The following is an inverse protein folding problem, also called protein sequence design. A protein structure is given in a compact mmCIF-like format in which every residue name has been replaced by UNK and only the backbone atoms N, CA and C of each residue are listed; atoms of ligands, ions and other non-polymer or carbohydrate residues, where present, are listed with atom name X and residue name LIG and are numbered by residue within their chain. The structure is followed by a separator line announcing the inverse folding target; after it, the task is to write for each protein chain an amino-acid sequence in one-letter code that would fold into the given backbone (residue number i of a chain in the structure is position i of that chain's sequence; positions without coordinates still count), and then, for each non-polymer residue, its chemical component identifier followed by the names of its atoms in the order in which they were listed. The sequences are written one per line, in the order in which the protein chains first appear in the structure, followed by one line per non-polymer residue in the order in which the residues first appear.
data_IF_390424194461
#
_entry.id   IF_390424194461
#
_cell.length_a   1.000
_cell.length_b   1.000
_cell.length_c   1.000
_cell.angle_alpha   90.00
_cell.angle_beta   90.00
_cell.angle_gamma   90.00
#
_symmetry.space_group_name_H-M   'P 1'
#
loop_
_entity.id
_entity.type
_entity.pdbx_description
1 polymer ?
#
# COMPACT_ATOMS: atom_id res chain seq x y z
N UNK A 1 -12.00 -5.76 8.25
CA UNK A 1 -12.78 -6.75 7.93
C UNK A 1 -13.83 -6.72 8.08
N UNK A 2 -13.49 -6.92 10.24
CA UNK A 2 -14.35 -7.22 10.83
C UNK A 2 -15.63 -6.32 11.58
N UNK A 3 -15.30 -5.58 10.72
CA UNK A 3 -16.94 -4.79 11.23
C UNK A 3 -17.91 -4.93 10.09
N UNK A 4 -19.28 -4.96 10.42
CA UNK A 4 -20.33 -5.07 9.69
C UNK A 4 -20.70 -3.44 8.85
N UNK A 5 -20.95 -3.84 7.53
CA UNK A 5 -21.14 -2.88 6.93
C UNK A 5 -22.58 -2.67 6.61
N UNK A 6 -23.33 -1.51 6.41
CA UNK A 6 -24.88 -1.53 5.63
C UNK A 6 -24.96 -1.89 4.26
N UNK A 7 -25.75 -2.43 4.05
CA UNK A 7 -25.55 -2.73 2.39
C UNK A 7 -25.17 -1.72 0.98
N UNK A 8 -26.21 -0.76 1.89
CA UNK A 8 -26.11 0.78 0.57
C UNK A 8 -24.16 1.03 0.20
N UNK A 9 -23.37 0.76 1.72
CA UNK A 9 -22.01 1.26 1.20
C UNK A 9 -21.32 0.31 0.69
N UNK A 10 -21.94 -0.73 -0.19
CA UNK A 10 -20.83 -1.52 -0.60
C UNK A 10 -20.98 -1.20 -2.17
N UNK A 11 -19.71 -0.74 -2.53
CA UNK A 11 -19.16 -0.21 -3.75
C UNK A 11 -18.13 -1.46 -3.96
N UNK A 12 -18.15 -2.19 -5.03
CA UNK A 12 -17.39 -2.82 -5.52
C UNK A 12 -16.15 -2.43 -6.30
N UNK A 13 -15.34 -3.16 -6.31
CA UNK A 13 -13.88 -2.19 -6.94
C UNK A 13 -13.86 -3.29 -8.76
N UNK A 14 -14.12 -4.44 -8.40
CA UNK A 14 -14.63 -5.14 -9.97
C UNK A 14 -15.53 -4.33 -10.78
N UNK A 15 -14.90 -3.59 -12.38
CA UNK A 15 -16.01 -2.91 -13.44
C UNK A 15 -16.19 -3.51 -13.77
N UNK A 16 -18.00 -3.51 -14.13
CA UNK A 16 -18.90 -3.52 -13.94
C UNK A 16 -18.84 -4.22 -15.70
N UNK A 17 -19.61 -5.28 -15.29
CA UNK A 17 -19.77 -6.46 -16.76
C UNK A 17 -21.07 -6.62 -17.39
N UNK A 18 -21.30 -6.80 -18.42
CA UNK A 18 -22.70 -7.19 -19.09
C UNK A 18 -23.37 -8.77 -18.72
N UNK A 19 -24.07 -9.58 -17.56
CA UNK A 19 -24.37 -9.99 -17.41
C UNK A 19 -23.98 -10.59 -16.12
N UNK A 20 -23.61 -9.80 -15.34
CA UNK A 20 -23.72 -9.58 -13.71
C UNK A 20 -24.62 -10.28 -13.07
N UNK A 21 -25.15 -10.84 -12.33
CA UNK A 21 -26.42 -11.31 -11.70
C UNK A 21 -26.74 -9.83 -10.66
N UNK A 22 -27.51 -9.81 -10.35
CA UNK A 22 -27.46 -9.23 -9.04
C UNK A 22 -28.10 -9.50 -7.93
N UNK A 23 -27.02 -9.42 -7.16
CA UNK A 23 -26.60 -9.49 -5.76
C UNK A 23 -26.88 -9.06 -4.24
N UNK A 24 -28.06 -7.38 -5.18
CA UNK A 24 -28.43 -7.44 -3.86
C UNK A 24 -29.38 -7.26 -3.17
N UNK A 25 -30.02 -8.72 -3.13
CA UNK A 25 -30.88 -9.76 -2.29
C UNK A 25 -30.04 -10.74 -1.20
N UNK A 26 -29.15 -10.71 -1.63
CA UNK A 26 -27.65 -11.57 -0.94
C UNK A 26 -27.15 -10.99 -0.27
N UNK A 27 -26.47 -9.69 -0.79
CA UNK A 27 -25.71 -8.66 0.62
C UNK A 27 -25.52 -8.75 1.75
N UNK A 28 -27.00 -8.91 2.22
CA UNK A 28 -26.99 -8.59 3.54
C UNK A 28 -26.06 -10.06 4.27
N UNK A 29 -26.55 -11.27 3.53
CA UNK A 29 -25.78 -12.55 3.71
C UNK A 29 -24.33 -12.70 3.99
N UNK A 30 -24.04 -11.95 2.40
CA UNK A 30 -23.00 -11.82 2.38
C UNK A 30 -21.52 -11.43 2.86
N UNK A 31 -22.65 -10.01 3.79
CA UNK A 31 -21.72 -8.98 4.41
C UNK A 31 -21.00 -9.60 5.90
N UNK A 32 -22.47 -10.31 6.36
CA UNK A 32 -21.97 -11.45 7.86
C UNK A 32 -21.43 -12.50 7.53
N UNK A 33 -21.29 -13.04 6.90
CA UNK A 33 -20.39 -13.97 5.77
C UNK A 33 -19.04 -13.49 6.06
N UNK A 34 -18.48 -12.48 5.07
CA UNK A 34 -17.48 -11.96 4.96
C UNK A 34 -16.84 -11.71 6.51
N UNK A 35 -17.66 -11.05 7.38
CA UNK A 35 -17.39 -10.46 8.46
C UNK A 35 -17.09 -11.99 9.75
N UNK A 36 -17.50 -12.40 9.12
CA UNK A 36 -17.19 -14.10 9.88
C UNK A 36 -16.32 -14.83 9.75
N UNK A 37 -16.54 -15.20 8.50
CA UNK A 37 -14.92 -15.30 8.16
C UNK A 37 -13.45 -14.85 8.33
N UNK A 38 -13.61 -13.06 8.36
CA UNK A 38 -12.03 -12.71 8.59
C UNK A 38 -12.08 -12.41 10.02
N UNK A 39 -13.15 -13.04 10.88
CA UNK A 39 -13.11 -13.38 12.75
C UNK A 39 -12.10 -14.49 12.63
N UNK A 40 -12.59 -15.83 11.89
CA UNK A 40 -12.28 -17.26 11.67
C UNK A 40 -10.56 -16.80 11.78
N UNK A 41 -10.29 -16.01 10.12
CA UNK A 41 -8.70 -15.90 10.16
C UNK A 41 -8.12 -15.40 11.16
N UNK A 42 -8.72 -14.23 11.77
CA UNK A 42 -7.95 -13.77 13.38
C UNK A 42 -7.52 -15.07 14.33
N UNK A 43 -8.88 -15.60 14.52
CA UNK A 43 -8.23 -16.82 15.48
C UNK A 43 -7.22 -17.89 15.15
N UNK A 44 -7.28 -18.37 13.43
CA UNK A 44 -6.89 -19.19 12.92
C UNK A 44 -6.32 -19.35 11.88
N UNK A 45 -5.48 -17.81 11.89
CA UNK A 45 -4.71 -17.36 10.55
C UNK A 45 -3.90 -18.21 9.42
N UNK A 46 -3.44 -19.48 9.90
CA UNK A 46 -2.86 -20.73 9.13
C UNK A 46 -3.74 -21.99 8.58
N UNK A 47 -4.99 -21.45 8.49
CA UNK A 47 -5.70 -22.41 8.41
C UNK A 47 -6.40 -22.41 6.58
N UNK A 48 -5.74 -22.69 5.59
CA UNK A 48 -5.92 -22.29 4.09
C UNK A 48 -7.44 -22.31 3.68
N UNK A 49 -8.49 -22.87 4.41
CA UNK A 49 -9.38 -23.05 4.31
C UNK A 49 -10.28 -21.84 4.40
N UNK A 50 -9.54 -21.02 5.76
CA UNK A 50 -10.29 -19.95 5.91
C UNK A 50 -10.65 -18.74 4.96
N UNK A 51 -8.97 -18.65 4.59
CA UNK A 51 -8.61 -17.77 3.09
C UNK A 51 -9.12 -17.91 1.72
N UNK A 52 -9.76 -19.14 1.89
CA UNK A 52 -10.39 -19.70 0.46
C UNK A 52 -11.96 -19.53 0.42
N UNK A 53 -12.25 -19.54 2.09
CA UNK A 53 -13.60 -19.14 1.88
C UNK A 53 -14.03 -17.63 2.33
N UNK A 54 -13.13 -17.00 2.34
CA UNK A 54 -13.12 -15.52 2.41
C UNK A 54 -12.77 -15.00 1.13
N UNK A 55 -11.94 -15.84 0.09
CA UNK A 55 -11.75 -15.18 -1.06
C UNK A 55 -13.19 -15.49 -1.95
N UNK A 56 -13.90 -16.55 -1.62
CA UNK A 56 -14.99 -17.24 -2.34
C UNK A 56 -16.27 -15.59 -2.43
N UNK A 57 -16.11 -15.58 -1.13
CA UNK A 57 -17.10 -15.03 -0.68
C UNK A 57 -16.74 -13.24 -0.75
N UNK A 58 -15.59 -12.43 -0.92
CA UNK A 58 -15.12 -11.48 -1.84
C UNK A 58 -15.04 -11.62 -3.37
N UNK A 59 -14.93 -12.41 -3.72
CA UNK A 59 -14.88 -12.87 -5.23
C UNK A 59 -16.88 -12.91 -6.12
N UNK A 60 -18.11 -13.16 -4.76
CA UNK A 60 -19.11 -12.93 -5.11
C UNK A 60 -19.32 -11.25 -4.85
N UNK A 61 -18.63 -10.70 -4.13
CA UNK A 61 -18.58 -9.28 -3.38
C UNK A 61 -18.29 -8.09 -4.54
N UNK A 62 -17.57 -8.60 -5.58
CA UNK A 62 -16.61 -8.24 -6.66
C UNK A 62 -15.69 -7.36 -5.99
N UNK A 63 -14.83 -8.03 -5.08
CA UNK A 63 -13.37 -7.61 -4.77
C UNK A 63 -12.18 -8.19 -5.00
N UNK A 64 -12.34 -8.24 -6.68
CA UNK A 64 -11.09 -8.97 -7.26
C UNK A 64 -9.13 -9.40 -6.50
N UNK A 65 -9.13 -7.93 -6.42
CA UNK A 65 -7.56 -8.26 -5.76
C UNK A 65 -7.84 -8.33 -4.18
N UNK A 66 -8.90 -8.50 -3.86
CA UNK A 66 -8.74 -9.06 -2.24
C UNK A 66 -9.08 -10.69 -2.66
N UNK A 67 -9.94 -10.86 -3.32
CA UNK A 67 -10.27 -12.45 -3.69
C UNK A 67 -8.43 -13.07 -4.13
N UNK A 68 -7.93 -12.61 -5.06
CA UNK A 68 -6.43 -12.66 -5.07
C UNK A 68 -6.04 -13.33 -4.54
N UNK A 69 -5.51 -12.45 -3.54
CA UNK A 69 -4.53 -12.27 -2.25
C UNK A 69 -4.82 -13.13 -1.45
N UNK A 70 -6.02 -13.33 -0.79
CA UNK A 70 -7.04 -14.35 -0.26
C UNK A 70 -6.65 -16.07 -0.55
N UNK A 71 -7.03 -15.86 -1.97
CA UNK A 71 -6.51 -17.60 -2.41
C UNK A 71 -4.79 -17.61 -2.62
N UNK A 72 -4.28 -16.53 -2.76
CA UNK A 72 -2.86 -16.91 -2.46
C UNK A 72 -2.53 -16.95 -1.79
N UNK A 73 -3.19 -16.36 -0.87
CA UNK A 73 -2.58 -16.73 1.08
C UNK A 73 -2.97 -18.31 1.13
N UNK A 74 -4.40 -18.80 1.03
CA UNK A 74 -4.42 -20.42 0.85
C UNK A 74 -3.50 -20.81 0.01
N UNK A 75 -3.01 -20.87 -1.64
CA UNK A 75 -2.08 -21.84 -2.19
C UNK A 75 -0.98 -21.76 -1.22
N UNK A 76 -0.07 -20.63 -0.78
CA UNK A 76 0.99 -20.79 0.26
C UNK A 76 1.12 -21.34 1.10
N UNK A 77 0.06 -21.60 2.13
CA UNK A 77 -0.45 -22.42 2.87
C UNK A 77 -0.22 -24.19 2.93
N UNK A 78 -1.22 -24.53 1.71
CA UNK A 78 -1.26 -25.67 1.40
C UNK A 78 -0.04 -25.95 0.69
N UNK A 79 0.66 -25.37 0.46
CA UNK A 79 2.22 -25.41 -0.57
C UNK A 79 3.04 -25.82 0.88
N UNK A 80 3.37 -25.20 1.46
CA UNK A 80 4.09 -25.16 2.72
C UNK A 80 3.99 -26.71 3.75
N UNK A 81 2.06 -27.18 3.84
CA UNK A 81 2.13 -28.11 4.14
C UNK A 81 2.37 -29.17 3.98
N UNK A 82 2.09 -29.14 2.55
CA UNK A 82 2.15 -30.37 1.08
C UNK A 82 3.84 -30.41 1.57
N UNK A 83 4.67 -29.29 1.48
CA UNK A 83 6.13 -29.59 1.01
C UNK A 83 6.05 -30.27 2.59
N UNK A 84 5.61 -29.85 3.78
CA UNK A 84 5.66 -30.77 5.00
C UNK A 84 5.57 -32.06 4.77
N UNK A 85 4.38 -32.29 4.44
CA UNK A 85 4.18 -33.45 4.40
C UNK A 85 4.94 -34.19 3.70
N UNK A 86 5.79 -33.95 2.23
CA UNK A 86 6.58 -34.74 1.65
C UNK A 86 7.87 -34.86 2.15
N UNK A 87 8.59 -33.35 2.75
CA UNK A 87 9.49 -34.09 3.72
C UNK A 87 9.65 -34.68 4.99
N UNK A 88 8.25 -34.94 5.23
CA UNK A 88 7.95 -36.14 6.15
C UNK A 88 8.54 -38.01 5.76
N UNK A 89 8.91 -37.86 4.56
CA UNK A 89 10.01 -38.81 4.77
C UNK A 89 11.47 -38.56 5.79
N UNK A 90 11.19 -37.62 6.45
CA UNK A 90 12.41 -37.77 7.58
C UNK A 90 11.50 -38.12 8.95
N UNK A 91 12.41 -39.04 9.72
CA UNK A 91 11.75 -40.19 10.13
C UNK A 91 11.82 -39.54 11.59
N UNK A 92 11.82 -38.37 11.93
CA UNK A 92 11.42 -37.51 12.98
C UNK A 92 10.50 -36.63 13.23
N UNK A 93 9.39 -37.03 14.12
CA UNK A 93 8.29 -36.08 14.27
C UNK A 93 8.36 -35.59 15.89
N UNK A 94 7.86 -34.59 16.12
CA UNK A 94 7.71 -34.20 17.79
C UNK A 94 6.26 -34.52 18.40
N UNK A 95 6.85 -35.44 19.58
CA UNK A 95 5.52 -36.15 20.24
C UNK A 95 4.78 -34.43 20.39
N UNK A 96 3.62 -35.12 20.28
CA UNK A 96 2.48 -33.77 20.84
C UNK A 96 2.70 -33.73 22.94
N UNK A 97 2.99 -32.73 23.08
CA UNK A 97 2.75 -32.55 24.42
C UNK A 97 4.25 -32.80 25.33
N UNK A 98 5.48 -33.66 24.56
CA UNK A 98 6.04 -34.03 25.48
C UNK A 98 7.47 -33.81 25.72
N UNK A 99 7.68 -32.87 24.10
CA UNK A 99 8.98 -32.29 24.63
C UNK A 99 10.44 -32.62 23.68
N UNK A 100 10.18 -34.01 23.59
CA UNK A 100 11.08 -34.63 22.30
C UNK A 100 10.72 -35.33 20.89
N UNK A 101 11.77 -35.52 20.09
CA UNK A 101 11.57 -35.89 18.77
C UNK A 101 11.03 -37.70 18.92
N UNK A 102 10.31 -37.93 18.06
CA UNK A 102 9.83 -39.68 18.37
C UNK A 102 10.23 -39.80 16.91
N UNK A 103 10.25 -41.41 16.63
CA UNK A 103 10.91 -42.02 15.35
C UNK A 103 9.27 -42.40 14.50
N UNK A 104 9.41 -41.65 13.59
CA UNK A 104 8.21 -42.55 12.49
C UNK A 104 8.95 -43.93 11.86
N UNK A 105 8.26 -44.83 12.37
CA UNK A 105 9.00 -46.41 12.09
C UNK A 105 10.53 -46.80 12.62
N UNK A 106 10.57 -47.24 13.59
CA UNK A 106 11.50 -48.07 13.98
C UNK A 106 10.56 -49.70 14.48
N UNK A 107 11.00 -50.37 13.78
CA UNK A 107 10.15 -51.69 14.14
C UNK A 107 10.48 -52.62 15.34
N UNK A 108 9.31 -52.23 16.31
CA UNK A 108 9.01 -53.76 17.12
C UNK A 108 7.76 -53.72 18.07
N UNK A 109 7.02 -54.62 17.13
CA UNK A 109 5.81 -54.50 17.69
C UNK A 109 4.13 -53.97 17.04
N UNK A 110 3.98 -54.56 15.70
CA UNK A 110 2.97 -54.80 14.98
C UNK A 110 1.36 -54.86 16.02
N UNK A 111 0.65 -54.11 15.84
CA UNK A 111 -0.54 -53.69 14.60
C UNK A 111 -1.51 -53.02 15.28
N UNK A 112 -2.19 -51.82 14.01
CA UNK A 112 -3.64 -51.49 14.13
C UNK A 112 -2.98 -49.66 13.96
N UNK A 113 -2.25 -49.17 13.98
CA UNK A 113 -2.52 -47.72 13.86
C UNK A 113 -1.28 -47.21 13.09
N UNK A 114 -0.36 -47.57 12.02
CA UNK A 114 0.83 -47.62 11.40
C UNK A 114 -0.32 -47.31 9.74
N UNK A 115 -1.05 -48.14 9.42
CA UNK A 115 -1.77 -48.21 8.36
C UNK A 115 -3.29 -46.94 8.57
N UNK A 116 -3.50 -46.68 9.69
CA UNK A 116 -4.62 -45.75 10.17
C UNK A 116 -3.88 -44.32 10.13
N UNK A 117 -2.71 -43.61 10.61
CA UNK A 117 -1.99 -43.24 10.19
C UNK A 117 -1.28 -42.73 8.78
N UNK A 118 -0.85 -43.71 8.45
CA UNK A 118 -0.71 -43.61 6.60
C UNK A 118 -2.28 -43.27 5.86
N UNK A 119 -3.13 -43.84 5.91
CA UNK A 119 -4.40 -43.53 5.57
C UNK A 119 -5.19 -41.84 5.91
N UNK A 120 -4.42 -41.73 6.97
CA UNK A 120 -4.85 -40.15 7.33
C UNK A 120 -3.95 -38.90 6.81
N UNK A 121 -2.63 -39.66 6.81
CA UNK A 121 -2.11 -38.64 5.90
C UNK A 121 -1.93 -38.25 4.22
N UNK A 122 -2.53 -39.32 3.77
CA UNK A 122 -3.03 -39.61 2.32
C UNK A 122 -4.38 -38.32 2.34
N UNK A 123 -5.37 -38.91 3.10
CA UNK A 123 -6.14 -37.68 3.18
C UNK A 123 -6.39 -36.17 3.28
N UNK A 124 -5.58 -36.07 4.27
CA UNK A 124 -4.89 -35.08 4.57
C UNK A 124 -4.29 -34.34 3.50
N UNK A 125 -3.05 -34.77 2.67
CA UNK A 125 -2.26 -34.80 1.63
C UNK A 125 -3.60 -34.42 0.43
N UNK A 126 -4.62 -35.34 -0.05
CA UNK A 126 -5.66 -35.02 -1.01
C UNK A 126 -6.44 -34.03 -0.80
N UNK A 127 -6.73 -33.56 0.34
CA UNK A 127 -7.66 -32.42 0.87
C UNK A 127 -6.66 -31.47 0.96
N UNK A 128 -5.67 -30.91 1.08
CA UNK A 128 -4.60 -29.99 0.56
C UNK A 128 -4.46 -29.40 -0.70
N UNK A 129 -4.18 -30.74 -1.43
CA UNK A 129 -3.77 -30.87 -2.69
C UNK A 129 -5.17 -30.21 -3.78
N UNK A 130 -6.59 -30.86 -3.14
CA UNK A 130 -7.83 -30.39 -3.74
C UNK A 130 -8.16 -28.98 -3.46
N UNK A 131 -7.77 -28.07 -2.06
CA UNK A 131 -8.17 -26.71 -1.59
C UNK A 131 -6.91 -26.02 -2.24
N UNK A 132 -5.57 -26.24 -2.64
CA UNK A 132 -5.03 -25.40 -3.36
C UNK A 132 -5.00 -25.46 -4.91
N UNK A 133 -5.94 -26.71 -5.46
CA UNK A 133 -6.21 -26.08 -6.99
C UNK A 133 -7.56 -25.47 -6.97
N UNK A 134 -8.47 -25.51 -6.07
CA UNK A 134 -9.36 -24.78 -5.88
C UNK A 134 -9.41 -23.71 -6.18
N UNK A 135 -8.21 -23.12 -4.89
CA UNK A 135 -7.93 -21.81 -5.27
C UNK A 135 -7.00 -21.13 -5.66
N UNK A 136 -6.14 -21.84 -6.77
CA UNK A 136 -5.60 -21.50 -8.24
C UNK A 136 -7.07 -21.16 -9.02
N UNK A 137 -7.64 -21.70 -9.31
CA UNK A 137 -9.18 -21.74 -9.68
C UNK A 137 -9.67 -20.37 -9.62
N UNK A 138 -9.72 -20.12 -7.96
CA UNK A 138 -10.27 -18.68 -7.62
C UNK A 138 -8.92 -17.89 -7.86
N UNK A 139 -7.95 -17.78 -7.84
CA UNK A 139 -7.04 -16.43 -8.19
C UNK A 139 -7.05 -16.46 -9.71
N UNK A 140 -7.32 -17.32 -10.55
CA UNK A 140 -7.08 -17.28 -12.05
C UNK A 140 -8.41 -16.39 -12.48
N UNK A 141 -9.42 -16.65 -12.40
CA UNK A 141 -11.18 -16.04 -12.33
C UNK A 141 -11.09 -14.84 -11.71
N UNK A 142 -10.26 -14.03 -11.24
CA UNK A 142 -10.58 -12.97 -10.54
C UNK A 142 -9.16 -12.23 -11.14
N UNK A 143 -8.50 -12.66 -12.08
CA UNK A 143 -6.96 -11.99 -12.90
C UNK A 143 -7.60 -12.03 -14.05
N UNK A 144 -8.19 -10.91 -14.84
CA UNK A 144 -8.55 -10.82 -16.48
C UNK A 144 -7.53 -11.57 -17.36
N UNK A 145 -6.81 -11.04 -17.14
CA UNK A 145 -5.51 -10.95 -18.68
C UNK A 145 -4.44 -12.34 -18.37
N UNK A 146 -5.16 -13.49 -17.27
CA UNK A 146 -4.59 -14.28 -17.42
C UNK A 146 -5.25 -15.60 -18.67
N UNK A 147 -4.35 -16.05 -19.28
CA UNK A 147 -3.13 -16.61 -18.94
C UNK A 147 -1.46 -15.69 -19.17
N UNK A 148 -1.76 -14.77 -20.04
CA UNK A 148 -0.95 -13.66 -20.56
C UNK A 148 -0.36 -12.90 -19.49
N UNK A 149 -1.21 -12.66 -19.04
CA UNK A 149 -0.38 -11.45 -17.36
C UNK A 149 -1.27 -11.91 -16.23
N UNK A 150 -1.22 -12.05 -15.07
CA UNK A 150 -0.71 -12.34 -14.03
C UNK A 150 -1.61 -11.09 -13.33
N UNK A 151 -2.57 -10.52 -14.02
CA UNK A 151 -3.31 -9.10 -13.75
C UNK A 151 -4.64 -9.19 -13.73
N UNK A 152 -5.45 -8.23 -12.99
CA UNK A 152 -7.01 -8.01 -12.83
C UNK A 152 -7.03 -6.38 -13.12
N UNK A 153 -8.45 -6.04 -12.75
CA UNK A 153 -8.74 -5.20 -13.20
C UNK A 153 -9.77 -4.42 -11.95
N UNK A 154 -9.36 -3.38 -11.77
CA UNK A 154 -9.65 -2.40 -10.09
C UNK A 154 -10.42 -1.49 -10.59
N UNK A 155 -11.60 -0.47 -9.93
CA UNK A 155 -11.94 0.82 -9.74
C UNK A 155 -11.09 1.30 -8.20
N UNK A 156 -10.46 1.99 -8.18
CA UNK A 156 -9.74 2.63 -6.95
C UNK A 156 -11.39 3.71 -5.76
N UNK A 157 -11.78 2.17 -4.82
CA UNK A 157 -13.10 2.60 -4.26
C UNK A 157 -12.45 3.00 -2.29
N UNK A 158 -13.49 3.50 -1.53
CA UNK A 158 -13.10 3.35 -0.38
C UNK A 158 -13.96 2.32 0.06
N UNK A 159 -13.11 1.28 0.98
CA UNK A 159 -13.74 0.04 1.66
C UNK A 159 -14.78 0.09 2.83
N UNK A 160 -15.72 -0.49 2.74
CA UNK A 160 -16.90 -0.05 3.43
C UNK A 160 -16.42 -0.32 5.06
N UNK A 161 -15.91 -1.01 5.26
CA UNK A 161 -15.52 -1.42 6.54
C UNK A 161 -13.95 -0.95 7.14
N UNK A 162 -13.89 0.01 6.30
CA UNK A 162 -12.77 1.02 6.63
C UNK A 162 -12.97 1.76 7.82
N UNK A 163 -12.04 1.75 8.69
CA UNK A 163 -12.89 2.62 9.73
C UNK A 163 -12.41 3.87 10.27
N UNK A 164 -13.38 5.01 10.75
CA UNK A 164 -13.71 6.28 10.29
C UNK A 164 -12.45 6.91 10.71
N UNK A 165 -11.40 7.17 11.69
CA UNK A 165 -10.07 7.11 11.68
C UNK A 165 -9.23 6.93 10.82
N UNK A 166 -9.35 6.18 9.84
CA UNK A 166 -8.47 5.63 8.61
C UNK A 166 -8.98 6.69 7.28
N UNK A 167 -10.03 7.41 7.62
CA UNK A 167 -10.89 7.82 6.37
C UNK A 167 -10.49 9.38 6.00
N UNK A 168 -9.82 10.16 6.69
CA UNK A 168 -8.99 11.52 6.73
C UNK A 168 -8.30 11.94 7.36
N UNK A 169 -8.11 13.41 7.75
CA UNK A 169 -7.32 13.46 8.67
C UNK A 169 -7.44 14.21 9.96
N UNK A 170 -7.19 13.35 11.29
CA UNK A 170 -7.50 14.36 12.83
C UNK A 170 -6.59 16.02 12.87
N UNK A 171 -7.19 16.67 13.56
CA UNK A 171 -6.73 17.82 14.00
C UNK A 171 -5.66 18.06 14.88
N UNK A 172 -4.85 16.73 15.33
CA UNK A 172 -3.38 16.90 15.95
C UNK A 172 -2.79 16.39 14.69
N UNK A 173 -3.15 15.77 13.55
CA UNK A 173 -2.45 15.41 12.10
C UNK A 173 -2.28 16.64 11.26
N UNK A 174 -3.18 17.65 11.67
CA UNK A 174 -3.20 18.68 10.92
C UNK A 174 -2.19 19.85 11.46
N UNK A 175 -2.27 19.68 13.19
CA UNK A 175 -1.10 20.47 13.79
C UNK A 175 0.08 19.99 14.06
N UNK A 176 -0.03 18.81 13.56
CA UNK A 176 1.61 18.74 13.40
C UNK A 176 2.23 18.97 12.06
N UNK A 177 1.30 18.78 10.92
CA UNK A 177 1.89 18.88 9.29
C UNK A 177 2.01 20.24 9.58
N UNK A 178 1.45 21.56 10.83
CA UNK A 178 1.44 22.76 10.55
C UNK A 178 2.92 23.36 11.23
N UNK A 179 3.39 22.04 12.49
CA UNK A 179 4.60 22.43 12.67
C UNK A 179 5.69 21.96 12.20
N UNK A 180 5.28 20.94 11.21
CA UNK A 180 6.30 20.44 9.83
C UNK A 180 6.71 21.82 8.81
N UNK A 181 5.63 22.74 8.32
CA UNK A 181 5.37 23.53 7.82
C UNK A 181 6.41 24.78 7.94
N UNK A 182 6.41 24.59 9.54
CA UNK A 182 7.41 26.30 10.63
C UNK A 182 8.42 25.62 10.28
N UNK A 183 9.23 24.23 10.68
CA UNK A 183 10.10 23.98 10.43
C UNK A 183 11.05 24.17 9.29
N UNK A 184 9.99 23.59 8.13
CA UNK A 184 10.87 23.34 6.93
C UNK A 184 11.56 24.64 6.23
N UNK A 185 11.44 25.91 7.10
CA UNK A 185 12.27 27.04 6.56
C UNK A 185 13.11 27.50 7.24
N UNK A 186 13.58 27.07 8.65
CA UNK A 186 14.60 27.21 9.86
C UNK A 186 15.21 26.69 8.99
N UNK A 187 16.83 27.88 9.51
CA UNK A 187 18.26 27.72 9.15
C UNK A 187 18.60 28.06 7.34
N UNK A 188 17.16 28.49 6.49
CA UNK A 188 17.42 29.19 5.23
C UNK A 188 17.63 30.17 5.36
N UNK A 189 17.64 31.13 6.13
CA UNK A 189 17.81 32.60 6.30
C UNK A 189 18.67 33.16 5.14
N UNK A 190 19.81 32.95 4.76
CA UNK A 190 20.62 33.15 3.92
C UNK A 190 20.89 32.79 2.47
N UNK A 191 19.48 31.71 2.42
CA UNK A 191 18.98 31.59 0.89
C UNK A 191 17.96 32.67 0.49
N UNK A 192 17.31 32.36 1.68
CA UNK A 192 16.37 33.45 1.98
C UNK A 192 16.22 35.06 1.59
N UNK A 193 17.87 35.43 2.11
CA UNK A 193 17.87 36.94 2.08
C UNK A 193 18.71 37.15 1.14
N UNK A 194 18.86 36.04 0.14
CA UNK A 194 19.70 36.66 -0.86
C UNK A 194 18.85 36.97 -1.91
N UNK A 195 17.77 36.02 -1.80
CA UNK A 195 16.69 36.47 -2.70
C UNK A 195 15.56 37.81 -2.83
N UNK A 196 15.84 38.16 -1.22
CA UNK A 196 14.75 39.38 -1.32
C UNK A 196 14.94 40.13 -0.29
N UNK A 197 16.33 40.69 0.04
CA UNK A 197 17.17 42.11 0.77
C UNK A 197 16.04 42.49 2.31
N UNK A 198 15.46 41.22 2.42
CA UNK A 198 14.39 41.99 3.66
C UNK A 198 15.00 40.98 5.09
N UNK A 199 15.09 41.21 6.32
CA UNK A 199 15.37 41.02 7.02
C UNK A 199 14.28 40.10 7.79
N UNK A 200 14.71 38.50 7.67
CA UNK A 200 13.39 37.66 8.46
C UNK A 200 13.45 37.44 9.34
N UNK A 201 11.92 38.00 9.76
CA UNK A 201 11.07 37.80 11.26
C UNK A 201 11.57 36.21 11.22
N UNK A 202 12.17 35.69 11.61
CA UNK A 202 12.64 34.20 11.70
C UNK A 202 11.82 33.77 12.61
N UNK A 203 10.95 34.11 13.07
CA UNK A 203 9.92 32.88 13.99
C UNK A 203 8.53 32.39 13.17
N UNK A 204 7.85 33.45 12.22
CA UNK A 204 6.82 32.77 11.66
C UNK A 204 6.77 31.39 10.68
N UNK A 205 5.92 30.88 10.32
CA UNK A 205 5.92 30.09 8.99
C UNK A 205 5.81 31.07 7.53
N UNK A 206 5.66 30.66 6.41
CA UNK A 206 5.35 30.87 5.41
C UNK A 206 4.26 30.24 4.74
N UNK A 207 4.01 28.92 5.45
CA UNK A 207 2.42 28.32 5.02
C UNK A 207 1.60 27.54 6.18
N UNK A 208 1.01 27.73 5.64
CA UNK A 208 -0.49 27.15 6.92
C UNK A 208 -0.96 26.10 6.29
N UNK A 209 -1.22 24.78 6.60
CA UNK A 209 -2.28 23.92 5.87
C UNK A 209 -3.55 24.54 6.94
N UNK A 210 -4.92 24.34 6.62
CA UNK A 210 -6.38 24.75 6.85
C UNK A 210 -7.25 23.96 6.03
N UNK A 211 -8.46 23.65 6.72
CA UNK A 211 -9.31 22.69 5.91
C UNK A 211 -10.37 23.99 5.06
N UNK A 212 -10.99 23.01 4.15
CA UNK A 212 -12.12 23.96 3.57
C UNK A 212 -11.39 24.44 2.41
N UNK A 213 -10.38 24.48 1.63
CA UNK A 213 -9.34 24.71 0.51
C UNK A 213 -10.49 25.59 -0.38
N UNK A 214 -11.17 25.21 -0.85
CA UNK A 214 -12.35 25.74 -1.70
C UNK A 214 -13.48 26.73 -1.00
N UNK A 215 -13.55 27.04 0.18
CA UNK A 215 -14.71 27.12 1.24
C UNK A 215 -15.54 26.36 1.73
N UNK A 216 -16.54 26.95 2.89
CA UNK A 216 -17.51 26.11 2.86
C UNK A 216 -18.72 25.57 2.14
N UNK A 217 -18.42 24.60 1.58
CA UNK A 217 -19.60 24.18 0.74
C UNK A 217 -20.08 22.72 1.12
N UNK A 218 -20.93 22.41 0.73
CA UNK A 218 -21.79 20.97 1.28
C UNK A 218 -21.53 20.55 -0.37
N UNK A 219 -20.56 19.71 -0.38
CA UNK A 219 -20.39 18.67 -2.09
C UNK A 219 -21.51 18.16 -1.48
N UNK A 220 -22.51 17.00 -2.18
CA UNK A 220 -22.90 16.16 -2.41
C UNK A 220 -23.74 16.04 -0.70
N UNK A 221 -24.01 16.38 0.27
CA UNK A 221 -24.54 16.54 1.25
C UNK A 221 -23.27 15.92 2.52
N UNK A 222 -21.79 16.14 1.94
CA UNK A 222 -20.82 15.65 3.00
C UNK A 222 -19.96 16.95 3.20
N UNK A 223 -19.58 17.10 4.89
CA UNK A 223 -18.99 18.04 4.75
C UNK A 223 -17.52 18.35 4.37
N UNK A 224 -17.11 19.05 3.38
CA UNK A 224 -16.20 19.04 2.56
C UNK A 224 -14.84 19.59 3.75
N UNK A 225 -15.11 19.33 5.07
CA UNK A 225 -13.99 19.78 5.75
C UNK A 225 -12.26 19.06 5.85
N UNK A 226 -12.68 17.60 4.95
CA UNK A 226 -11.32 17.41 4.96
C UNK A 226 -10.37 17.57 3.62
N UNK A 227 -10.85 18.17 2.90
CA UNK A 227 -10.19 19.04 1.59
C UNK A 227 -9.21 19.91 1.90
N UNK A 228 -7.99 19.80 2.14
CA UNK A 228 -6.89 20.27 3.07
C UNK A 228 -6.24 21.55 1.44
N UNK A 229 -6.33 22.52 2.14
CA UNK A 229 -5.02 23.43 1.22
C UNK A 229 -4.14 24.61 1.98
N UNK A 230 -3.18 24.25 1.36
CA UNK A 230 -1.90 25.41 1.88
C UNK A 230 -2.11 27.16 1.74
N UNK A 231 -1.92 27.68 2.56
CA UNK A 231 -2.82 28.87 2.33
C UNK A 231 -1.14 29.92 2.66
N UNK A 232 -0.61 31.21 2.11
CA UNK A 232 0.35 32.22 2.46
C UNK A 232 -0.03 32.82 4.56
N UNK A 233 0.96 32.23 5.20
CA UNK A 233 0.78 32.74 6.18
C UNK A 233 1.36 34.65 6.54
N UNK A 234 1.44 34.88 5.65
CA UNK A 234 2.33 36.17 5.32
C UNK A 234 2.15 36.60 3.70
N UNK A 235 2.35 38.07 4.02
CA UNK A 235 3.05 38.27 2.02
C UNK A 235 4.00 37.64 2.04
N UNK A 236 3.97 36.89 0.46
CA UNK A 236 5.26 36.64 -0.09
C UNK A 236 5.67 36.59 -1.31
N UNK A 237 6.58 37.78 -1.65
CA UNK A 237 7.47 38.14 -2.91
C UNK A 237 8.02 37.39 -3.70
N UNK A 238 7.52 37.49 -4.50
CA UNK A 238 8.27 36.85 -6.03
C UNK A 238 9.20 36.03 -6.40
N UNK A 239 9.35 35.04 -6.16
CA UNK A 239 10.93 34.30 -6.48
C UNK A 239 11.42 33.97 -4.84
N UNK A 240 10.55 34.14 -4.32
CA UNK A 240 10.64 33.68 -2.56
C UNK A 240 11.03 31.99 -2.58
N UNK A 241 12.07 31.74 -1.65
CA UNK A 241 11.79 30.20 -1.51
C UNK A 241 10.63 30.14 -0.60
N UNK A 242 10.05 29.31 -0.68
CA UNK A 242 8.58 28.83 0.74
C UNK A 242 9.17 27.51 1.48
N UNK A 243 9.15 26.20 0.50
CA UNK A 243 9.29 24.99 1.16
C UNK A 243 10.67 24.31 0.51
N UNK A 244 11.26 23.77 1.23
CA UNK A 244 12.30 22.72 0.44
C UNK A 244 11.62 21.25 2.02
N UNK A 245 11.47 20.25 0.64
CA UNK A 245 10.89 18.86 1.25
C UNK A 245 11.62 18.02 0.73
N UNK A 246 12.40 17.29 1.87
CA UNK A 246 12.79 16.43 1.87
C UNK A 246 12.22 14.86 2.15
N UNK A 247 12.33 14.16 1.20
CA UNK A 247 11.45 12.72 1.15
C UNK A 247 12.41 11.55 0.90
N UNK A 248 11.69 10.73 2.32
CA UNK A 248 12.76 9.36 2.30
C UNK A 248 11.79 8.16 1.87
N UNK A 249 10.39 8.75 1.17
CA UNK A 249 9.71 7.84 0.47
C UNK A 249 9.53 8.05 -0.76
N UNK A 250 10.39 7.04 -1.77
CA UNK A 250 10.95 7.02 -2.89
C UNK A 250 11.11 5.90 -3.85
N UNK A 251 11.00 5.81 -4.80
CA UNK A 251 11.30 4.65 -5.70
C UNK A 251 12.31 4.88 -7.11
N UNK A 252 13.06 4.14 -7.61
CA UNK A 252 13.73 4.08 -8.51
C UNK A 252 13.94 3.03 -9.26
N UNK A 253 13.27 2.93 -10.66
CA UNK A 253 13.73 2.10 -11.77
C UNK A 253 14.68 1.30 -11.79
N UNK A 254 15.98 1.80 -11.39
CA UNK A 254 17.20 0.82 -11.17
C UNK A 254 17.81 1.03 -12.49
N UNK A 255 19.34 0.41 -13.07
CA UNK A 255 19.81 0.90 -14.13
C UNK A 255 19.22 0.23 -15.35
N UNK A 256 18.86 0.62 -16.76
CA UNK A 256 17.89 0.91 -17.53
C UNK A 256 18.55 -0.36 -18.21
N UNK A 257 17.39 -1.89 -18.48
CA UNK A 257 17.08 -2.74 -19.31
C UNK A 257 18.32 -2.09 -20.67
N UNK A 258 19.54 -2.78 -21.18
CA UNK A 258 19.85 -2.47 -22.33
C UNK A 258 18.97 -2.29 -23.81
N UNK A 259 17.59 -3.61 -23.39
CA UNK A 259 16.68 -3.55 -24.34
C UNK A 259 15.54 -1.95 -24.25
N UNK A 260 15.13 -1.28 -25.54
CA UNK A 260 14.40 -0.44 -25.58
C UNK A 260 13.02 -1.25 -24.98
N UNK A 261 12.65 -0.47 -23.55
CA UNK A 261 11.05 -0.88 -23.25
C UNK A 261 10.50 0.79 -24.00
N UNK A 262 9.10 0.26 -24.81
CA UNK A 262 8.02 1.22 -25.05
C UNK A 262 7.44 1.98 -23.61
N UNK A 263 7.92 1.54 -22.30
CA UNK A 263 7.45 2.09 -21.28
C UNK A 263 8.37 3.15 -20.65
N UNK A 264 10.01 3.82 -21.23
CA UNK A 264 10.40 4.41 -20.49
C UNK A 264 11.09 5.54 -21.50
N UNK A 265 10.83 6.84 -21.38
CA UNK A 265 10.60 8.00 -22.34
C UNK A 265 12.51 9.08 -22.23
N UNK A 266 13.29 7.80 -22.07
CA UNK A 266 14.76 8.46 -21.90
C UNK A 266 15.62 7.06 -22.66
N UNK A 267 15.01 6.77 -23.73
CA UNK A 267 15.74 5.77 -24.50
C UNK A 267 16.26 4.37 -23.88
N UNK A 268 15.93 4.04 -22.95
CA UNK A 268 16.49 2.98 -21.89
C UNK A 268 17.45 3.00 -21.02
N UNK A 269 17.68 4.62 -20.67
CA UNK A 269 18.85 5.20 -19.60
C UNK A 269 17.90 5.17 -18.65
N UNK A 270 18.14 3.97 -17.39
CA UNK A 270 17.51 4.21 -15.99
C UNK A 270 18.85 4.62 -15.56
N UNK A 271 18.79 4.67 -13.87
CA UNK A 271 19.66 4.99 -13.12
C UNK A 271 20.98 4.56 -12.77
N UNK A 272 21.80 5.07 -13.28
CA UNK A 272 23.41 4.46 -13.60
C UNK A 272 23.84 4.56 -11.74
N UNK A 273 23.38 5.07 -11.02
CA UNK A 273 23.64 4.68 -9.47
C UNK A 273 23.77 3.43 -9.26
N UNK A 274 24.30 2.23 -8.54
CA UNK A 274 24.15 0.92 -8.24
C UNK A 274 23.91 0.41 -7.23
N UNK A 275 23.52 1.61 -6.21
CA UNK A 275 23.29 1.61 -4.75
C UNK A 275 21.69 1.43 -4.73
N UNK A 276 20.99 2.68 -5.47
CA UNK A 276 20.10 3.24 -5.84
C UNK A 276 19.05 1.58 -5.79
N UNK A 277 17.97 1.63 -5.36
CA UNK A 277 16.92 2.33 -4.66
C UNK A 277 17.49 3.15 -2.70
N UNK A 278 18.37 2.39 -2.63
CA UNK A 278 18.45 2.40 -0.92
C UNK A 278 19.42 3.77 -0.43
N UNK A 279 18.75 4.13 0.48
CA UNK A 279 19.33 5.70 0.82
C UNK A 279 20.81 5.63 1.64
N UNK A 280 21.57 6.95 1.37
CA UNK A 280 23.24 6.69 2.08
C UNK A 280 23.00 6.01 3.75
N UNK A 281 21.52 6.21 4.33
CA UNK A 281 21.55 6.34 5.95
C UNK A 281 21.20 4.64 5.99
N UNK A 282 21.19 4.37 5.13
CA UNK A 282 20.01 2.60 4.90
C UNK A 282 21.06 1.46 5.24
N UNK A 283 20.90 0.63 6.10
CA UNK A 283 21.92 -0.44 6.52
C UNK A 283 21.85 -1.47 5.14
N UNK A 284 22.43 -2.79 5.22
CA UNK A 284 22.30 -3.98 4.12
C UNK A 284 21.21 -4.55 4.53
N UNK A 285 20.53 -4.84 5.67
CA UNK A 285 19.42 -5.18 6.17
C UNK A 285 18.14 -5.12 5.71
N UNK A 286 18.12 -3.81 5.08
CA UNK A 286 17.38 -3.05 4.45
C UNK A 286 17.54 -2.55 2.67
N UNK A 287 18.26 -3.35 2.33
CA UNK A 287 18.52 -3.37 0.73
C UNK A 287 16.76 -3.91 -0.17
N UNK A 288 16.91 -3.20 -0.53
CA UNK A 288 15.55 -3.32 -1.48
C UNK A 288 15.72 -3.31 -2.89
N UNK A 289 16.98 -3.98 -3.16
CA UNK A 289 17.67 -3.84 -4.46
C UNK A 289 16.87 -5.13 -5.52
N UNK A 290 16.51 -6.59 -4.67
CA UNK A 290 15.82 -7.13 -5.14
C UNK A 290 14.51 -6.96 -5.33
N UNK A 291 13.71 -5.82 -4.94
CA UNK A 291 12.56 -5.58 -5.44
C UNK A 291 12.57 -4.97 -6.06
N UNK A 292 13.49 -3.92 -7.08
CA UNK A 292 14.24 -3.79 -8.34
C UNK A 292 14.53 -4.22 -9.84
N UNK A 293 15.15 -5.68 -9.33
CA UNK A 293 15.17 -6.83 -9.97
C UNK A 293 14.31 -7.76 -10.48
N UNK A 294 13.52 -7.87 -9.22
CA UNK A 294 12.11 -8.44 -9.56
C UNK A 294 11.11 -7.66 -10.31
N UNK A 295 10.82 -6.31 -10.17
CA UNK A 295 9.38 -5.70 -10.85
C UNK A 295 10.10 -4.89 -11.84
N UNK A 296 11.76 -4.90 -12.64
CA UNK A 296 11.77 -4.19 -13.39
C UNK A 296 11.03 -2.39 -14.16
N UNK A 297 10.58 -2.26 -14.85
CA UNK A 297 10.09 -1.19 -14.96
C UNK A 297 8.93 -0.61 -13.98
N UNK A 298 8.12 -1.79 -13.29
CA UNK A 298 7.31 -1.09 -11.99
C UNK A 298 7.96 -0.77 -10.85
N UNK A 299 9.20 -1.11 -11.24
CA UNK A 299 10.57 -0.68 -9.40
C UNK A 299 10.15 0.51 -8.99
N UNK A 300 10.29 1.74 -9.21
CA UNK A 300 10.06 2.58 -8.89
C UNK A 300 8.53 2.68 -7.73
N UNK A 301 7.01 2.62 -8.33
CA UNK A 301 6.00 2.56 -7.89
C UNK A 301 6.05 1.18 -6.92
N UNK A 302 6.78 -0.27 -6.57
CA UNK A 302 6.08 -1.01 -5.52
C UNK A 302 7.37 -0.39 -4.88
N UNK A 303 8.53 -0.16 -4.94
CA UNK A 303 9.56 0.78 -4.00
C UNK A 303 9.00 1.33 -2.83
N UNK A 304 8.13 2.58 -3.70
CA UNK A 304 7.51 3.65 -2.83
C UNK A 304 6.82 2.59 -1.92
N UNK A 305 5.50 2.00 -2.61
CA UNK A 305 4.57 1.54 -1.73
C UNK A 305 5.20 0.63 -0.29
N UNK A 306 6.54 -0.03 -0.57
CA UNK A 306 7.51 -0.98 0.13
C UNK A 306 7.72 0.29 1.53
N UNK A 307 8.48 1.11 0.84
CA UNK A 307 9.21 2.07 1.93
C UNK A 307 7.89 2.66 2.80
N UNK A 308 6.37 3.08 2.40
CA UNK A 308 6.02 3.38 3.46
C UNK A 308 5.30 2.74 4.40
N UNK A 309 5.22 0.96 3.78
CA UNK A 309 5.27 0.43 4.68
C UNK A 309 6.40 -0.14 5.88
N UNK A 310 7.46 -0.30 5.06
CA UNK A 310 8.92 -0.19 6.00
C UNK A 310 9.11 1.15 7.16
N UNK A 311 8.67 2.10 6.49
CA UNK A 311 8.47 3.57 7.99
C UNK A 311 7.36 2.75 9.07
N UNK A 312 6.41 2.50 8.45
CA UNK A 312 4.88 2.57 9.19
C UNK A 312 5.82 1.31 10.61
N UNK A 313 6.43 0.01 10.48
CA UNK A 313 7.35 -0.59 10.75
C UNK A 313 8.04 -0.35 11.84
N UNK A 314 9.06 0.91 11.18
CA UNK A 314 10.41 1.37 11.86
C UNK A 314 9.94 2.47 13.15
N UNK A 315 9.03 3.20 12.77
CA UNK A 315 8.36 4.06 13.40
C UNK A 315 6.94 3.62 14.46
N UNK A 316 7.09 1.96 14.62
CA UNK A 316 6.03 0.82 15.27
C UNK A 316 5.04 1.75 15.07
N UNK A 317 4.17 1.85 14.56
CA UNK A 317 2.71 2.62 14.10
C UNK A 317 2.11 1.39 14.35
N UNK A 318 0.89 1.38 14.89
CA UNK A 318 -0.09 -0.14 15.21
C UNK A 318 -0.91 -0.08 13.87
N UNK A 319 -1.45 0.94 12.96
CA UNK A 319 -1.80 0.49 11.63
C UNK A 319 -0.87 1.47 10.45
N UNK A 320 -0.66 1.01 9.79
CA UNK A 320 0.31 1.92 8.35
C UNK A 320 -0.54 3.16 8.21
N UNK A 321 -2.15 3.10 8.23
CA UNK A 321 -3.19 4.05 7.66
C UNK A 321 -3.29 5.17 8.71
N UNK A 322 -2.63 5.14 9.85
CA UNK A 322 -2.74 6.03 10.98
C UNK A 322 -1.11 6.48 10.68
N UNK A 323 0.00 6.13 10.33
CA UNK A 323 1.24 6.20 10.07
C UNK A 323 1.12 7.96 9.79
N UNK A 324 2.09 8.74 10.26
CA UNK A 324 1.65 10.52 9.78
C UNK A 324 2.62 10.71 8.71
N UNK A 325 2.76 10.22 7.50
CA UNK A 325 3.28 9.98 5.96
C UNK A 325 2.38 9.87 5.41
N UNK A 326 1.22 8.60 5.93
CA UNK A 326 0.32 8.29 5.17
C UNK A 326 -1.14 8.46 5.44
N UNK A 327 -1.74 9.11 6.82
CA UNK A 327 -2.56 9.43 7.02
C UNK A 327 -2.90 10.84 6.33
N UNK A 328 -1.84 11.41 5.85
CA UNK A 328 -2.05 12.99 5.42
C UNK A 328 -2.61 12.99 4.01
N UNK A 329 -2.01 12.18 3.37
CA UNK A 329 -2.01 11.83 1.81
C UNK A 329 -3.74 12.03 1.47
N UNK A 330 -3.90 12.72 -0.15
CA UNK A 330 -5.57 12.26 0.00
C UNK A 330 -5.72 11.15 -1.03
N UNK A 331 -6.81 9.84 -0.67
CA UNK A 331 -6.72 8.89 -1.36
C UNK A 331 -7.25 9.73 -3.09
N UNK A 332 -7.15 8.84 -4.06
CA UNK A 332 -7.79 9.24 -5.42
C UNK A 332 -8.65 7.72 -5.40
N UNK A 333 -10.13 8.18 -5.75
CA UNK A 333 -11.32 7.16 -6.46
C UNK A 333 -12.16 7.99 -7.29
N UNK A 334 -11.13 7.70 -8.32
CA UNK A 334 -11.91 8.13 -9.70
C UNK A 334 -13.33 7.50 -10.23
N UNK A 335 -14.55 7.74 -9.86
CA UNK A 335 -15.56 6.88 -10.42
C UNK A 335 -15.10 6.07 -11.60
N UNK A 336 -14.89 6.61 -13.13
CA UNK A 336 -14.56 5.86 -14.16
C UNK A 336 -13.17 5.55 -14.17
N UNK A 337 -12.06 5.81 -14.06
CA UNK A 337 -10.96 5.03 -14.02
C UNK A 337 -11.18 3.62 -13.43
N UNK A 338 -10.70 2.86 -14.76
CA UNK A 338 -9.80 1.29 -14.61
C UNK A 338 -8.60 1.49 -14.38
N UNK A 339 -8.31 0.77 -13.25
CA UNK A 339 -6.43 0.04 -12.74
C UNK A 339 -6.10 -1.02 -12.90
N UNK A 340 -5.20 -1.42 -13.58
CA UNK A 340 -4.70 -2.47 -13.65
C UNK A 340 -4.15 -3.15 -12.09
N UNK A 341 -4.49 -4.31 -11.65
CA UNK A 341 -3.52 -4.50 -10.00
C UNK A 341 -2.93 -6.04 -11.04
N UNK A 342 -1.13 -5.88 -10.41
CA UNK A 342 -0.64 -7.42 -10.70
C UNK A 342 -0.59 -8.04 -9.50
N UNK A 343 -0.57 -9.27 -9.69
CA UNK A 343 -0.70 -10.69 -8.88
C UNK A 343 0.72 -10.28 -8.09
N UNK A 344 1.80 -9.84 -8.67
CA UNK A 344 3.48 -10.19 -8.25
C UNK A 344 3.35 -8.64 -7.64
N UNK A 345 3.38 -7.31 -8.26
CA UNK A 345 3.74 -6.46 -7.65
C UNK A 345 2.64 -5.74 -6.70
N UNK A 346 1.63 -6.01 -6.90
CA UNK A 346 0.37 -5.23 -6.11
C UNK A 346 0.57 -5.91 -4.29
N UNK A 347 0.63 -7.55 -4.79
CA UNK A 347 0.04 -8.69 -3.61
C UNK A 347 1.51 -9.12 -2.95
N UNK A 348 2.29 -10.03 -3.70
CA UNK A 348 3.25 -11.02 -3.69
C UNK A 348 4.64 -10.07 -3.38
N UNK A 349 4.67 -9.35 -4.09
CA UNK A 349 6.32 -8.40 -4.05
C UNK A 349 5.91 -7.49 -2.24
N UNK A 350 4.49 -6.71 -2.45
CA UNK A 350 4.82 -6.20 -1.22
C UNK A 350 4.71 -7.04 0.38
N UNK A 351 4.10 -8.63 0.15
CA UNK A 351 3.65 -9.13 1.31
C UNK A 351 5.35 -9.84 2.09
N UNK A 352 5.82 -10.47 0.76
CA UNK A 352 7.12 -10.52 1.02
C UNK A 352 8.63 -9.55 1.87
N UNK A 353 8.13 -8.00 1.24
CA UNK A 353 8.60 -7.12 2.19
C UNK A 353 8.29 -7.59 3.57
N UNK A 354 6.82 -7.22 3.68
CA UNK A 354 6.47 -7.11 5.14
C UNK A 354 6.61 -8.61 5.65
N UNK A 355 7.44 -9.23 5.12
CA UNK A 355 7.68 -10.58 5.80
C UNK A 355 9.22 -10.00 6.28
N UNK A 356 9.97 -10.00 5.25
CA UNK A 356 11.59 -9.75 5.23
C UNK A 356 11.38 -8.60 6.88
N UNK A 357 10.54 -7.66 7.18
CA UNK A 357 10.87 -6.95 8.27
C UNK A 357 9.82 -7.45 9.02
N UNK A 358 9.80 -8.81 9.61
CA UNK A 358 9.15 -9.69 10.71
C UNK A 358 7.81 -9.39 10.70
N UNK A 359 6.75 -9.29 9.67
CA UNK A 359 5.76 -9.19 9.71
C UNK A 359 4.74 -10.26 9.24
N UNK A 360 3.97 -10.83 10.16
CA UNK A 360 3.38 -12.30 10.18
C UNK A 360 1.79 -11.62 9.06
N UNK A 361 2.43 -11.75 7.85
CA UNK A 361 1.24 -11.62 6.12
C UNK A 361 -0.16 -12.57 6.78
N UNK A 362 0.04 -13.78 7.83
CA UNK A 362 -1.33 -14.04 7.75
C UNK A 362 -2.17 -14.02 9.64
N UNK A 363 -1.32 -13.77 10.30
CA UNK A 363 -1.81 -13.42 11.83
C UNK A 363 -2.08 -11.65 11.96
N UNK A 364 -0.98 -10.96 11.19
CA UNK A 364 -1.29 -9.65 11.71
C UNK A 364 -2.44 -8.59 10.72
N UNK A 365 -3.72 -8.32 11.32
CA UNK A 365 -4.65 -7.83 10.43
C UNK A 365 -4.66 -6.17 10.12
N UNK A 366 -3.15 -5.80 10.46
CA UNK A 366 -2.99 -4.50 10.17
C UNK A 366 -2.49 -4.45 9.18
N UNK A 367 -1.99 -5.32 8.19
CA UNK A 367 -1.52 -5.57 6.89
C UNK A 367 -2.23 -6.02 5.85
N UNK A 368 -3.71 -6.17 6.37
CA UNK A 368 -4.64 -7.34 5.53
C UNK A 368 -4.70 -6.46 3.76
N UNK A 369 -5.05 -7.06 2.65
CA UNK A 369 -4.88 -6.53 1.77
C UNK A 369 -5.13 -5.45 1.25
N UNK A 370 -6.92 -5.26 1.76
CA UNK A 370 -7.48 -3.35 1.33
C UNK A 370 -6.31 -2.65 1.92
N UNK A 371 -5.58 -3.04 3.09
CA UNK A 371 -4.79 -1.26 3.42
C UNK A 371 -3.67 -1.45 2.45
N UNK A 372 -2.79 -2.11 1.96
CA UNK A 372 -2.45 -2.14 0.74
C UNK A 372 -2.87 -1.52 -0.65
N UNK A 373 -4.04 -1.72 -0.94
CA UNK A 373 -4.46 -1.19 -2.02
C UNK A 373 -5.19 0.61 -1.60
N UNK A 374 -5.58 0.68 -0.52
CA UNK A 374 -6.00 2.18 0.45
C UNK A 374 -4.65 2.62 -0.05
N UNK A 375 -3.38 1.95 0.81
CA UNK A 375 -2.14 2.97 0.56
C UNK A 375 -1.62 3.13 -0.72
N UNK A 376 -1.91 2.74 -2.00
CA UNK A 376 -1.52 3.02 -3.19
C UNK A 376 -2.56 4.02 -3.99
N UNK A 377 -4.00 3.99 -3.31
CA UNK A 377 -4.90 4.94 -4.21
C UNK A 377 -4.39 6.65 -3.43
N UNK A 378 -3.69 6.45 -2.16
CA UNK A 378 -2.85 7.93 -1.89
C UNK A 378 -1.78 8.60 -2.32
N UNK A 379 -0.65 7.11 -2.29
CA UNK A 379 0.49 6.84 -3.64
C UNK A 379 0.14 7.50 -4.34
N UNK A 380 -0.39 6.98 -5.19
CA UNK A 380 -0.87 7.40 -6.72
C UNK A 380 -1.65 8.81 -6.64
N UNK A 381 -1.81 9.21 -5.85
CA UNK A 381 -2.58 10.61 -6.33
C UNK A 381 -1.44 11.79 -5.58
N UNK A 382 -0.75 11.52 -4.82
CA UNK A 382 0.77 12.40 -4.27
C UNK A 382 1.77 12.24 -4.69
N UNK A 383 2.02 10.94 -5.11
CA UNK A 383 3.22 11.15 -5.87
C UNK A 383 3.51 11.95 -7.24
N UNK A 384 4.78 12.59 -7.40
CA UNK A 384 5.48 12.88 -8.28
C UNK A 384 6.29 11.83 -8.95
N UNK A 385 6.66 12.39 -10.24
CA UNK A 385 7.78 11.07 -10.99
C UNK A 385 8.69 12.14 -11.27
N UNK A 386 9.76 11.97 -11.35
CA UNK A 386 10.58 12.14 -12.93
C UNK A 386 10.78 10.75 -13.95
N UNK A 387 11.06 10.53 -15.12
CA UNK A 387 11.47 9.26 -15.94
C UNK A 387 11.86 8.17 -14.93
N UNK A 388 12.90 7.85 -14.05
CA UNK A 388 13.19 6.96 -13.43
C UNK A 388 13.29 6.84 -12.11
N UNK A 389 12.65 7.84 -11.44
CA UNK A 389 12.23 7.83 -10.03
C UNK A 389 10.82 8.37 -9.69
N UNK A 390 10.15 7.74 -8.68
CA UNK A 390 9.17 7.97 -8.31
C UNK A 390 8.85 8.53 -6.52
N UNK A 391 8.36 9.89 -6.33
CA UNK A 391 8.35 10.33 -4.92
C UNK A 391 7.09 10.52 -4.29
N UNK A 392 7.10 10.71 -3.19
CA UNK A 392 5.61 11.42 -2.39
C UNK A 392 6.90 12.45 -1.84
N UNK A 393 6.55 13.37 -1.97
CA UNK A 393 7.43 14.94 -0.71
C UNK A 393 6.02 15.03 0.33
N UNK A 394 6.48 14.89 2.06
CA UNK A 394 5.22 15.10 2.76
C UNK A 394 4.37 16.14 2.92
N UNK A 395 5.42 17.64 2.29
CA UNK A 395 4.64 19.02 2.67
C UNK A 395 3.86 19.06 1.20
N UNK A 396 4.47 18.94 -0.07
CA UNK A 396 4.52 19.69 -1.17
C UNK A 396 2.98 18.85 -1.59
N UNK A 397 2.91 17.51 -1.11
CA UNK A 397 1.91 16.44 -1.66
C UNK A 397 0.55 17.59 -1.40
N UNK A 398 0.48 18.23 -0.28
CA UNK A 398 -0.75 19.25 0.40
C UNK A 398 -1.01 20.40 -0.60
N UNK A 399 -0.25 20.58 -1.55
CA UNK A 399 -0.88 21.72 -2.60
C UNK A 399 -1.59 21.50 -3.49
N UNK A 400 -2.69 22.41 -3.70
CA UNK A 400 -3.61 22.10 -5.01
C UNK A 400 -3.40 22.48 -5.97
N UNK A 401 -3.50 21.63 -6.80
CA UNK A 401 -3.47 22.26 -8.52
C UNK A 401 -3.99 23.13 -9.14
N UNK A 402 -3.77 24.10 -9.65
CA UNK A 402 -4.74 25.02 -10.60
C UNK A 402 -3.50 25.14 -12.25
N UNK A 403 -4.21 25.40 -12.91
CA UNK A 403 -3.31 25.85 -14.11
C UNK A 403 -3.33 27.16 -14.53
N UNK A 404 -3.18 28.11 -13.40
CA UNK A 404 -2.92 29.12 -13.03
C UNK A 404 -2.13 29.20 -11.79
N UNK A 405 -1.05 28.39 -11.55
CA UNK A 405 -0.13 28.22 -10.38
C UNK A 405 0.60 29.64 -9.51
N UNK A 406 0.44 29.74 -8.45
CA UNK A 406 1.48 31.28 -7.91
C UNK A 406 2.45 30.66 -7.26
N UNK A 407 3.02 29.38 -7.17
CA UNK A 407 4.22 28.68 -6.95
C UNK A 407 5.02 27.83 -7.94
N UNK A 408 6.38 28.00 -8.24
CA UNK A 408 6.87 26.67 -8.90
C UNK A 408 7.66 25.84 -8.09
N UNK A 409 8.03 24.40 -8.48
CA UNK A 409 8.80 23.56 -8.05
C UNK A 409 9.96 22.84 -8.70
N UNK A 410 10.91 22.25 -8.22
CA UNK A 410 12.22 22.16 -9.08
C UNK A 410 12.81 20.62 -7.90
N UNK A 411 13.11 19.42 -8.36
CA UNK A 411 13.47 18.60 -7.87
C UNK A 411 15.47 18.46 -7.81
N UNK A 412 15.67 18.45 -6.54
CA UNK A 412 17.18 18.32 -6.26
C UNK A 412 18.23 17.30 -6.55
N UNK A 413 19.18 17.72 -6.71
CA UNK A 413 20.07 16.30 -7.46
C UNK A 413 20.16 14.94 -6.74
N UNK A 414 19.62 15.20 -5.75
CA UNK A 414 19.48 13.96 -4.73
C UNK A 414 18.40 13.02 -5.25
N UNK A 415 17.24 13.55 -6.16
CA UNK A 415 16.17 13.10 -6.43
C UNK A 415 15.37 12.48 -5.57
N UNK A 416 15.49 13.18 -4.22
CA UNK A 416 14.71 13.10 -3.27
C UNK A 416 13.95 14.06 -2.43
N UNK A 417 14.78 15.95 -2.65
CA UNK A 417 14.39 16.75 -2.05
C UNK A 417 13.58 17.63 -3.10
N UNK A 418 12.80 18.28 -2.79
CA UNK A 418 11.73 19.10 -3.52
C UNK A 418 11.97 20.34 -3.14
N UNK A 419 12.09 21.42 -4.20
CA UNK A 419 12.18 23.29 -3.85
C UNK A 419 10.68 23.36 -4.02
N UNK A 420 10.17 24.83 -3.20
CA UNK A 420 9.22 24.90 -3.87
C UNK A 420 9.66 26.78 -3.45
N UNK A 421 9.13 27.42 -4.44
CA UNK A 421 8.95 28.86 -4.59
C UNK A 421 8.18 29.82 -5.15
N UNK A 422 7.47 30.84 -4.87
CA UNK A 422 6.36 31.44 -5.42
C UNK A 422 7.00 31.99 -7.09
N UNK A 423 5.96 32.23 -7.73
CA UNK A 423 6.23 32.50 -9.30
C UNK A 423 5.65 34.17 -9.50
N UNK A 424 5.10 34.64 -8.60
CA UNK A 424 5.02 35.65 -8.50
C UNK A 424 4.70 36.36 -6.95
N UNK A 425 4.10 37.46 -6.55
CA UNK A 425 3.69 38.00 -5.65
C UNK A 425 2.79 37.37 -4.87
N UNK A 426 2.22 37.05 -3.72
CA UNK A 426 1.45 36.29 -2.99
C UNK A 426 0.95 36.93 -1.76
N UNK A 427 -0.27 36.97 -1.63
CA UNK A 427 -1.12 38.04 -0.09
C UNK A 427 -1.53 37.12 0.67
N UNK A 428 -0.99 37.40 2.44
CA UNK A 428 -1.35 36.60 3.39
C UNK A 428 -2.79 36.27 2.98
N UNK A 429 -2.79 34.85 3.35
CA UNK A 429 -4.33 33.97 3.69
C UNK A 429 -4.93 33.87 1.70
N UNK A 430 -4.00 34.40 0.51
CA UNK A 430 -4.10 33.22 -0.47
C UNK A 430 -3.88 32.16 -0.19
N UNK A 431 -4.33 31.32 -1.06
CA UNK A 431 -3.79 29.64 -1.50
C UNK A 431 -2.69 29.47 -2.40
N UNK A 432 -2.19 28.63 -2.12
CA UNK A 432 -0.84 28.36 -2.66
C UNK A 432 -0.95 27.25 -3.71
N UNK A 433 -0.84 27.05 -5.23
CA UNK A 433 -1.18 26.28 -6.19
C UNK A 433 -0.14 26.03 -6.96
N UNK A 434 0.12 24.65 -7.28
CA UNK A 434 1.20 23.62 -8.21
C UNK A 434 0.74 23.65 -9.64
#
# INVERSE_FOLDING_TARGET
MDHAFPPRDWQPTKPPEPGEEDISSSLPNLISLLNHQTKCIYTKPYQPRHWHERAKTLTTLRYPELAVADAQKAIILCRSALDRLSEDANPWRLGHAAGFWMRSGGSSDADDNDDLVATRDDQLQQRLANLQSEAFELQIRNLYYFPNYLEGRVRSRLYPWMKTEHRGRSDEMIRRINREFAGSSRGRGKEIMACNGVSVDEGAPFCVLQRHAFGKGTRDGQDDSDVLGVFAARDIPKDTPILVDPSETWGCIGPGSKRRSSGNPHDGRGCTDPIHPNLPSEDTSQDLRWIRERTGSAAADVLLRCRFLIRSIQDQTPHPLSHPLIARLTPTYRKEKISLFSLDHDIIVPNECLQQFGIDVFANPAYDTWVLFTLAARIENNSWSDPVHKCVSPLFSLFNHSCEPNVDWTIGKDHTTLWVRSSRDVVRGEQLFV
#
